data_IF_187261819342
#
_entry.id   IF_187261819342
#
_cell.length_a   1.000
_cell.length_b   1.000
_cell.length_c   1.000
_cell.angle_alpha   90.00
_cell.angle_beta   90.00
_cell.angle_gamma   90.00
#
_symmetry.space_group_name_H-M   'P 1'
#
loop_
_entity.id
_entity.type
_entity.pdbx_description
1 polymer ?
#
# COMPACT_ATOMS: atom_id res chain seq x y z
N UNK A 1 -39.41 -46.04 42.02
CA UNK A 1 -39.24 -44.47 41.84
C UNK A 1 -38.15 -43.90 41.42
N UNK A 2 -36.82 -44.36 42.06
CA UNK A 2 -35.59 -43.37 42.22
C UNK A 2 -35.19 -43.62 40.52
N UNK A 3 -35.20 -44.71 39.79
CA UNK A 3 -34.64 -45.26 38.43
C UNK A 3 -35.01 -44.14 37.32
N UNK A 4 -36.17 -43.73 37.37
CA UNK A 4 -36.99 -43.06 36.36
C UNK A 4 -36.83 -41.58 36.22
N UNK A 5 -36.64 -40.95 37.62
CA UNK A 5 -36.39 -39.64 37.46
C UNK A 5 -34.72 -39.45 37.67
N UNK A 6 -33.89 -40.21 37.53
CA UNK A 6 -32.59 -40.28 36.96
C UNK A 6 -32.49 -40.09 35.81
N UNK A 7 -32.90 -41.07 34.92
CA UNK A 7 -32.97 -40.93 33.68
C UNK A 7 -33.80 -39.87 32.88
N UNK A 8 -34.67 -38.76 33.72
CA UNK A 8 -35.61 -37.92 32.91
C UNK A 8 -34.59 -36.81 33.45
N UNK A 9 -33.54 -36.13 34.36
CA UNK A 9 -32.94 -35.64 34.19
C UNK A 9 -31.39 -35.38 33.87
N UNK A 10 -30.73 -36.83 33.35
CA UNK A 10 -29.98 -37.30 32.37
C UNK A 10 -30.08 -36.83 31.16
N UNK A 11 -31.46 -36.88 30.39
CA UNK A 11 -31.60 -36.53 29.15
C UNK A 11 -32.15 -34.88 29.15
N UNK A 12 -32.48 -34.57 30.04
CA UNK A 12 -32.92 -33.02 30.04
C UNK A 12 -31.67 -32.01 29.96
N UNK A 13 -30.42 -32.60 30.82
CA UNK A 13 -29.25 -32.32 30.59
C UNK A 13 -28.25 -32.09 29.61
N UNK A 14 -28.40 -33.66 28.97
CA UNK A 14 -28.13 -33.80 27.57
C UNK A 14 -28.52 -32.53 26.30
N UNK A 15 -29.80 -32.31 26.50
CA UNK A 15 -30.74 -31.87 25.04
C UNK A 15 -30.10 -30.24 25.51
N UNK A 16 -29.79 -29.81 27.25
CA UNK A 16 -30.07 -28.25 27.79
C UNK A 16 -28.40 -28.08 26.57
N UNK A 17 -27.54 -29.48 27.01
CA UNK A 17 -25.86 -28.95 26.73
C UNK A 17 -25.89 -28.95 25.09
N UNK A 18 -26.82 -29.75 24.06
CA UNK A 18 -26.69 -29.85 22.71
C UNK A 18 -27.24 -28.61 22.24
N UNK A 19 -28.34 -27.88 23.22
CA UNK A 19 -28.82 -26.88 22.55
C UNK A 19 -28.04 -25.06 22.66
N UNK A 20 -26.88 -25.43 24.01
CA UNK A 20 -26.38 -24.65 24.45
C UNK A 20 -24.98 -24.51 23.24
N UNK A 21 -24.25 -26.51 23.13
CA UNK A 21 -23.86 -25.51 21.65
C UNK A 21 -23.88 -25.64 20.62
N UNK A 22 -24.87 -25.71 19.94
CA UNK A 22 -25.49 -25.25 18.44
C UNK A 22 -25.20 -23.86 18.45
N UNK A 23 -25.96 -22.91 19.38
CA UNK A 23 -26.03 -22.00 19.77
C UNK A 23 -24.14 -21.00 19.75
N UNK A 24 -23.84 -21.40 20.61
CA UNK A 24 -22.48 -20.86 20.60
C UNK A 24 -21.78 -21.14 18.56
N UNK A 25 -21.78 -22.33 18.22
CA UNK A 25 -21.30 -22.14 17.12
C UNK A 25 -22.26 -21.57 16.26
N UNK A 26 -23.36 -21.06 16.33
CA UNK A 26 -24.41 -20.19 15.49
C UNK A 26 -23.31 -18.51 15.94
N UNK A 27 -23.06 -18.56 16.64
CA UNK A 27 -22.13 -16.74 16.98
C UNK A 27 -20.76 -16.78 16.55
N UNK A 28 -20.22 -17.86 16.17
CA UNK A 28 -18.75 -17.08 15.38
C UNK A 28 -18.56 -16.26 14.59
N UNK A 29 -18.00 -14.74 15.21
CA UNK A 29 -18.05 -13.97 13.87
C UNK A 29 -17.93 -14.27 12.71
N UNK A 30 -18.29 -14.15 11.68
CA UNK A 30 -17.56 -14.95 10.51
C UNK A 30 -16.65 -13.88 9.97
N UNK A 31 -15.46 -14.31 9.80
CA UNK A 31 -14.11 -13.99 9.60
C UNK A 31 -14.31 -12.38 8.37
N UNK A 32 -13.76 -11.36 8.75
CA UNK A 32 -14.24 -10.05 7.93
C UNK A 32 -13.37 -10.59 6.69
N UNK A 33 -12.08 -11.54 6.23
CA UNK A 33 -11.51 -11.94 5.57
C UNK A 33 -12.18 -12.69 4.48
N UNK A 34 -12.27 -12.35 3.17
CA UNK A 34 -12.70 -13.27 2.53
C UNK A 34 -11.09 -13.57 1.17
N UNK A 35 -11.34 -14.76 0.74
CA UNK A 35 -10.09 -14.96 -1.02
C UNK A 35 -11.06 -14.29 -2.07
N UNK A 36 -9.93 -13.50 -2.67
CA UNK A 36 -10.50 -13.46 -4.19
C UNK A 36 -9.01 -14.54 -5.08
N UNK A 37 -9.71 -14.91 -6.51
CA UNK A 37 -9.27 -15.50 -7.11
C UNK A 37 -7.58 -15.20 -6.97
N UNK A 38 -6.74 -16.08 -6.92
CA UNK A 38 -5.18 -16.04 -6.72
C UNK A 38 -4.47 -15.06 -7.85
N UNK A 39 -3.60 -14.19 -7.48
CA UNK A 39 -3.05 -13.68 -8.72
C UNK A 39 -2.09 -14.21 -9.39
N UNK A 40 -2.35 -14.27 -11.35
CA UNK A 40 -1.74 -15.07 -12.03
C UNK A 40 0.36 -15.24 -11.95
N UNK A 41 0.28 -14.30 -11.60
CA UNK A 41 1.69 -13.81 -11.20
C UNK A 41 2.34 -13.30 -10.32
N UNK A 42 3.12 -14.11 -9.36
CA UNK A 42 3.01 -13.86 -8.27
C UNK A 42 4.86 -12.98 -8.10
N UNK A 43 4.38 -11.60 -7.61
CA UNK A 43 5.55 -11.20 -7.61
C UNK A 43 5.23 -9.70 -6.21
N UNK A 44 6.68 -8.69 -6.07
CA UNK A 44 6.44 -7.97 -5.31
C UNK A 44 6.39 -6.53 -6.01
N UNK A 45 6.28 -4.90 -5.16
CA UNK A 45 6.82 -4.07 -6.04
C UNK A 45 5.24 -3.79 -6.66
N UNK A 46 4.33 -4.52 -6.71
CA UNK A 46 3.15 -4.05 -7.57
C UNK A 46 1.95 -3.05 -6.65
N UNK A 47 1.38 -2.81 -7.45
CA UNK A 47 0.90 -1.67 -7.50
C UNK A 47 -0.92 -1.39 -7.80
N UNK A 48 -1.77 -0.68 -6.99
CA UNK A 48 -3.72 -0.99 -7.25
C UNK A 48 -3.99 0.07 -7.72
N UNK A 49 -5.12 0.08 -8.54
CA UNK A 49 -5.67 1.56 -8.44
C UNK A 49 -6.92 0.91 -9.11
N UNK A 50 -8.06 1.47 -8.83
CA UNK A 50 -9.35 1.20 -8.83
C UNK A 50 -10.15 2.05 -10.19
N UNK A 51 -10.50 1.41 -11.42
CA UNK A 51 -11.21 1.79 -12.71
C UNK A 51 -12.65 1.05 -12.81
N UNK A 52 -13.81 1.79 -12.82
CA UNK A 52 -14.54 1.20 -13.22
C UNK A 52 -15.41 0.15 -12.39
N UNK A 53 -14.70 0.36 -11.16
CA UNK A 53 -15.26 -0.81 -10.40
C UNK A 53 -14.65 -2.52 -10.21
N UNK A 54 -13.37 -2.21 -11.14
CA UNK A 54 -12.26 -3.39 -11.22
C UNK A 54 -11.37 -3.11 -10.86
N UNK A 55 -10.41 -3.53 -10.26
CA UNK A 55 -8.82 -3.43 -9.62
C UNK A 55 -8.06 -3.68 -10.62
N UNK A 56 -6.98 -3.11 -10.83
CA UNK A 56 -6.17 -2.94 -11.87
C UNK A 56 -4.60 -2.99 -11.26
N UNK A 57 -3.87 -4.36 -11.36
CA UNK A 57 -2.65 -4.61 -10.66
C UNK A 57 -1.50 -4.35 -11.76
N UNK A 58 -0.22 -3.42 -11.30
CA UNK A 58 0.65 -3.06 -12.19
C UNK A 58 1.65 -2.80 -11.48
N UNK A 59 2.81 -2.97 -12.57
CA UNK A 59 4.41 -3.20 -11.88
C UNK A 59 5.04 -4.06 -11.64
N UNK A 60 6.13 -4.58 -10.59
CA UNK A 60 6.50 -6.18 -10.31
C UNK A 60 7.66 -6.01 -10.47
N UNK A 61 8.27 -6.64 -9.64
CA UNK A 61 9.59 -6.94 -9.27
C UNK A 61 10.18 -8.00 -8.80
N UNK A 62 10.61 -8.82 -9.83
CA UNK A 62 11.31 -10.34 -9.39
C UNK A 62 12.88 -10.50 -10.22
N UNK A 63 13.55 -11.08 -8.89
CA UNK A 63 14.79 -11.52 -9.91
C UNK A 63 15.83 -10.25 -10.15
N UNK A 64 15.58 -9.39 -9.83
CA UNK A 64 16.44 -8.23 -10.08
C UNK A 64 15.59 -7.60 -11.33
N UNK A 65 14.56 -7.96 -11.61
CA UNK A 65 13.78 -7.09 -13.17
C UNK A 65 12.36 -6.77 -12.75
N UNK A 66 12.61 -5.37 -13.31
CA UNK A 66 11.12 -4.98 -13.40
C UNK A 66 10.27 -5.52 -14.41
N UNK A 67 8.99 -5.79 -13.65
CA UNK A 67 8.07 -7.06 -15.11
C UNK A 67 7.05 -6.20 -15.67
N UNK A 68 6.84 -4.85 -15.33
CA UNK A 68 6.06 -3.79 -15.95
C UNK A 68 4.20 -4.82 -16.21
N UNK A 69 3.78 -5.83 -15.58
CA UNK A 69 2.73 -6.41 -15.27
C UNK A 69 1.64 -5.60 -15.46
N UNK A 70 0.68 -6.29 -15.93
CA UNK A 70 -0.77 -5.37 -15.69
C UNK A 70 -1.79 -6.41 -15.93
N UNK A 71 -2.59 -6.56 -15.06
CA UNK A 71 -3.67 -7.19 -14.79
C UNK A 71 -4.78 -6.24 -14.20
N UNK A 72 -6.30 -6.91 -14.59
CA UNK A 72 -7.03 -6.10 -14.42
C UNK A 72 -7.90 -8.03 -13.69
N UNK A 73 -8.90 -6.99 -12.68
CA UNK A 73 -9.51 -7.93 -11.97
C UNK A 73 -11.09 -7.94 -11.74
N UNK A 74 -12.03 -8.46 -12.14
CA UNK A 74 -13.47 -8.57 -11.98
C UNK A 74 -13.73 -8.53 -10.69
N UNK A 75 -14.50 -7.99 -9.57
CA UNK A 75 -14.48 -8.40 -8.76
C UNK A 75 -16.09 -9.11 -9.15
N UNK A 76 -17.17 -8.85 -9.96
CA UNK A 76 -18.18 -9.54 -10.18
C UNK A 76 -18.35 -11.32 -10.74
N UNK A 77 -17.15 -11.39 -11.27
CA UNK A 77 -16.75 -13.00 -12.10
C UNK A 77 -15.31 -13.13 -11.26
N UNK A 78 -14.72 -12.80 -10.35
CA UNK A 78 -13.80 -13.36 -9.25
C UNK A 78 -13.08 -13.72 -10.20
N UNK A 79 -12.49 -12.47 -11.79
CA UNK A 79 -11.50 -13.29 -12.32
C UNK A 79 -10.29 -12.71 -12.78
N UNK A 80 -8.69 -13.02 -13.32
CA UNK A 80 -7.81 -12.15 -13.71
C UNK A 80 -8.13 -11.97 -14.70
N UNK A 81 -7.83 -10.79 -15.90
CA UNK A 81 -7.88 -10.56 -17.32
C UNK A 81 -6.02 -9.93 -17.28
N UNK A 82 -5.17 -10.49 -18.46
CA UNK A 82 -3.89 -10.07 -18.62
C UNK A 82 -4.10 -8.95 -19.56
N UNK A 83 -3.48 -7.75 -19.26
CA UNK A 83 -3.66 -6.48 -20.32
C UNK A 83 -2.62 -6.55 -20.75
N UNK A 84 -2.62 -5.60 -21.65
CA UNK A 84 -1.15 -4.86 -22.43
C UNK A 84 -0.15 -4.46 -20.88
N UNK A 85 1.06 -5.09 -21.51
CA UNK A 85 1.90 -4.66 -20.20
C UNK A 85 2.83 -3.21 -20.71
N UNK A 86 3.09 -2.91 -19.11
CA UNK A 86 3.98 -1.62 -19.70
C UNK A 86 4.92 -1.07 -20.75
N UNK A 87 4.39 -0.07 -21.21
CA UNK A 87 5.47 0.48 -22.49
C UNK A 87 7.30 -0.11 -22.35
N UNK A 88 7.88 0.29 -20.78
CA UNK A 88 8.62 0.46 -20.33
C UNK A 88 9.00 -0.35 -19.09
N UNK A 89 8.79 -1.62 -19.00
CA UNK A 89 8.66 -2.21 -17.48
C UNK A 89 9.33 -1.43 -16.70
N UNK A 90 8.60 -1.04 -15.90
CA UNK A 90 9.17 -0.56 -14.53
C UNK A 90 8.85 -1.04 -12.78
N UNK A 91 9.48 -0.52 -11.86
CA UNK A 91 8.75 -1.27 -10.78
C UNK A 91 8.35 0.62 -9.81
N UNK A 92 7.41 0.57 -8.64
CA UNK A 92 7.85 1.03 -7.91
C UNK A 92 7.27 2.75 -8.76
N UNK A 93 6.38 2.27 -9.82
CA UNK A 93 5.71 3.44 -10.79
C UNK A 93 4.37 4.25 -9.84
N UNK A 94 4.24 5.63 -10.00
CA UNK A 94 3.10 6.06 -9.52
C UNK A 94 1.89 5.97 -9.92
N UNK A 95 0.66 5.25 -9.55
CA UNK A 95 -0.54 4.80 -10.41
C UNK A 95 -1.71 5.65 -9.65
N UNK A 96 -2.68 6.68 -10.80
CA UNK A 96 -3.68 7.08 -10.62
C UNK A 96 -5.03 7.08 -11.26
N UNK A 97 -5.91 6.88 -11.43
CA UNK A 97 -6.97 7.08 -12.75
C UNK A 97 -7.50 8.18 -12.32
N UNK A 98 -7.94 8.45 -13.62
CA UNK A 98 -8.60 9.53 -14.33
C UNK A 98 -9.60 9.27 -15.26
N UNK A 99 -10.94 10.06 -14.93
CA UNK A 99 -12.00 9.41 -16.51
C UNK A 99 -12.42 8.17 -16.58
N UNK A 100 -11.92 6.91 -16.04
CA UNK A 100 -11.91 5.54 -16.96
C UNK A 100 -10.58 5.09 -17.04
N UNK A 101 -9.34 6.34 -16.89
CA UNK A 101 -8.11 5.90 -17.26
C UNK A 101 -7.11 5.77 -16.50
N UNK A 102 -5.94 5.06 -16.35
CA UNK A 102 -4.90 4.83 -15.57
C UNK A 102 -3.67 5.62 -16.20
N UNK A 103 -3.26 6.41 -14.96
CA UNK A 103 -2.10 6.79 -15.47
C UNK A 103 -0.84 6.62 -14.66
N UNK A 104 0.52 6.09 -15.49
CA UNK A 104 1.20 5.60 -14.69
C UNK A 104 2.63 6.47 -14.95
N UNK A 105 3.58 6.72 -13.78
CA UNK A 105 4.70 8.14 -14.07
C UNK A 105 5.93 7.93 -13.14
N UNK A 106 7.23 7.50 -13.48
CA UNK A 106 8.27 7.22 -13.33
C UNK A 106 8.67 6.15 -12.83
N UNK A 107 9.29 6.00 -11.35
CA UNK A 107 9.39 4.49 -11.58
C UNK A 107 11.03 4.72 -11.35
N UNK A 108 11.22 2.86 -11.04
CA UNK A 108 12.75 2.68 -11.30
C UNK A 108 12.88 1.33 -12.23
N UNK A 109 13.76 1.26 -13.19
CA UNK A 109 14.70 -0.05 -13.72
C UNK A 109 15.88 -0.34 -13.67
N UNK A 110 16.44 -1.60 -13.50
CA UNK A 110 17.82 -1.87 -13.42
C UNK A 110 18.58 -1.27 -14.80
N UNK A 111 19.71 -0.86 -13.51
CA UNK A 111 20.45 -0.21 -14.77
C UNK A 111 21.69 -0.76 -15.61
N UNK A 112 21.35 -0.77 -17.27
CA UNK A 112 21.74 -1.16 -18.32
C UNK A 112 23.61 -1.18 -18.12
N UNK A 113 24.13 -2.37 -17.86
CA UNK A 113 25.89 -2.15 -18.14
C UNK A 113 25.71 -2.16 -16.96
N UNK A 114 25.80 -2.67 -15.44
CA UNK A 114 26.17 -2.60 -14.48
C UNK A 114 26.81 -3.59 -13.80
N UNK A 115 27.91 -3.99 -13.27
CA UNK A 115 28.46 -4.62 -12.68
C UNK A 115 28.33 -4.99 -11.00
N UNK A 116 27.24 -4.21 -10.80
CA UNK A 116 26.35 -4.43 -9.51
C UNK A 116 25.39 -5.66 -9.43
N UNK A 117 25.22 -6.36 -8.15
CA UNK A 117 23.78 -7.70 -8.72
C UNK A 117 22.70 -6.90 -8.77
N UNK A 118 21.92 -7.42 -9.26
CA UNK A 118 20.24 -7.21 -9.66
C UNK A 118 19.84 -6.56 -8.95
N UNK A 119 19.14 -6.06 -8.60
CA UNK A 119 18.35 -5.86 -7.34
C UNK A 119 18.79 -4.83 -6.28
N UNK A 120 20.59 -4.41 -6.45
CA UNK A 120 20.91 -4.03 -5.52
C UNK A 120 21.56 -2.23 -5.77
N UNK A 121 20.76 -2.19 -7.40
CA UNK A 121 20.61 -0.75 -7.88
C UNK A 121 19.48 -0.12 -8.60
N UNK A 122 19.07 0.76 -8.40
CA UNK A 122 18.12 1.37 -9.42
C UNK A 122 18.21 2.71 -9.92
N UNK A 123 17.65 2.84 -11.14
CA UNK A 123 18.00 3.64 -11.79
C UNK A 123 16.68 4.90 -12.48
N UNK A 124 16.31 5.65 -11.62
CA UNK A 124 15.10 6.77 -11.37
C UNK A 124 14.61 6.85 -13.66
N UNK A 125 13.04 6.84 -13.12
CA UNK A 125 12.91 7.49 -14.81
C UNK A 125 11.75 8.10 -14.59
N UNK A 126 11.98 9.15 -15.69
CA UNK A 126 11.07 10.18 -15.87
C UNK A 126 9.40 9.72 -16.80
N UNK A 127 9.44 8.89 -16.97
CA UNK A 127 8.50 8.12 -18.74
C UNK A 127 6.75 8.46 -17.51
N UNK A 128 6.66 8.54 -18.60
CA UNK A 128 5.11 8.66 -18.03
C UNK A 128 3.59 8.71 -18.55
N UNK A 129 2.61 7.27 -18.90
CA UNK A 129 1.94 7.14 -19.78
C UNK A 129 0.56 6.92 -19.25
N UNK A 130 -0.58 6.91 -20.44
CA UNK A 130 -1.54 6.60 -19.85
C UNK A 130 -2.23 5.65 -20.59
N UNK A 131 -2.77 4.59 -19.43
CA UNK A 131 -3.41 3.57 -19.87
C UNK A 131 -4.62 3.67 -20.28
N UNK A 132 -5.25 3.06 -21.55
CA UNK A 132 -7.14 2.86 -21.66
C UNK A 132 -7.45 1.28 -21.55
N UNK A 133 -8.28 0.75 -20.45
CA UNK A 133 -8.65 0.16 -20.52
C UNK A 133 -9.63 -0.52 -21.42
N UNK A 134 -10.47 0.28 -22.32
CA UNK A 134 -11.77 0.06 -23.09
C UNK A 134 -10.70 -0.41 -24.28
N UNK A 135 -9.89 0.00 -24.90
CA UNK A 135 -9.09 -0.05 -25.94
C UNK A 135 -7.92 -0.85 -25.44
N UNK A 136 -7.59 -1.29 -24.42
CA UNK A 136 -6.21 -2.14 -24.07
C UNK A 136 -4.70 -1.71 -24.31
N UNK A 137 -4.52 -0.31 -24.36
CA UNK A 137 -3.70 0.60 -25.27
C UNK A 137 -3.04 1.37 -24.45
N UNK A 138 -1.83 1.73 -24.23
CA UNK A 138 -1.09 2.59 -23.75
C UNK A 138 -0.28 3.57 -25.04
N UNK A 139 -0.60 5.08 -23.75
CA UNK A 139 -0.04 6.24 -24.96
C UNK A 139 1.13 6.90 -23.84
N UNK A 140 1.89 7.74 -24.87
CA UNK A 140 3.06 7.94 -23.89
C UNK A 140 2.57 9.56 -23.82
N UNK A 141 2.90 10.26 -22.65
CA UNK A 141 2.69 11.47 -22.17
C UNK A 141 4.33 12.50 -22.10
N UNK A 142 3.78 13.60 -21.63
CA UNK A 142 5.20 14.35 -21.27
C UNK A 142 5.64 13.68 -20.35
N UNK A 143 6.99 13.89 -20.13
CA UNK A 143 7.86 13.49 -19.18
C UNK A 143 7.85 14.11 -17.40
N UNK A 144 8.00 13.15 -16.43
CA UNK A 144 7.75 14.08 -15.07
C UNK A 144 8.71 15.11 -15.73
N UNK A 145 8.87 16.17 -14.56
CA UNK A 145 9.42 17.10 -14.65
C UNK A 145 11.25 16.87 -14.15
N UNK A 146 11.06 15.83 -13.69
CA UNK A 146 12.29 14.94 -12.33
C UNK A 146 12.47 13.48 -12.79
N UNK A 147 13.42 12.84 -13.23
CA UNK A 147 13.17 11.53 -12.57
C UNK A 147 12.76 11.41 -11.07
N UNK A 148 11.89 10.26 -11.39
CA UNK A 148 11.84 9.47 -9.88
C UNK A 148 11.52 8.32 -9.98
N UNK A 149 11.36 7.17 -8.22
CA UNK A 149 10.30 6.26 -8.12
C UNK A 149 10.04 5.87 -7.06
N UNK A 150 8.72 5.56 -6.66
CA UNK A 150 8.17 5.26 -4.99
C UNK A 150 7.48 6.85 -4.69
N UNK A 151 7.31 7.33 -5.70
CA UNK A 151 6.44 8.83 -5.27
C UNK A 151 5.14 7.64 -5.25
N UNK A 152 4.15 8.79 -4.81
CA UNK A 152 2.59 8.77 -4.55
C UNK A 152 1.61 9.38 -5.74
N UNK A 153 0.99 8.57 -6.15
CA UNK A 153 -0.14 9.39 -7.02
C UNK A 153 -1.35 9.70 -6.66
N UNK A 154 -2.26 10.57 -6.55
CA UNK A 154 -3.30 10.96 -5.99
C UNK A 154 -4.68 11.52 -7.25
N UNK A 155 -5.69 11.40 -7.44
CA UNK A 155 -5.78 12.18 -8.26
C UNK A 155 -7.03 13.08 -7.72
N UNK A 156 -6.84 14.43 -8.14
CA UNK A 156 -8.07 15.88 -7.43
C UNK A 156 -8.43 16.21 -8.44
N UNK A 157 -9.48 16.69 -8.72
CA UNK A 157 -10.78 17.51 -9.68
C UNK A 157 -10.22 17.08 -11.52
N UNK A 158 -10.13 16.30 -11.58
CA UNK A 158 -9.12 15.31 -12.83
C UNK A 158 -8.01 15.70 -13.16
N UNK A 159 -7.25 16.08 -12.42
CA UNK A 159 -5.32 16.47 -11.89
C UNK A 159 -5.07 15.02 -11.52
N UNK A 160 -3.67 14.62 -11.66
CA UNK A 160 -3.20 13.76 -11.42
C UNK A 160 -1.65 14.70 -10.45
N UNK A 161 -1.73 14.05 -9.23
CA UNK A 161 -0.74 15.03 -8.11
C UNK A 161 -0.12 14.02 -7.90
N UNK A 162 1.76 13.88 -8.50
CA UNK A 162 2.69 12.73 -8.05
C UNK A 162 3.82 13.86 -7.17
N UNK A 163 3.87 13.23 -6.08
CA UNK A 163 4.49 13.56 -4.35
C UNK A 163 5.55 12.92 -3.81
N UNK A 164 6.25 13.09 -3.99
CA UNK A 164 7.65 12.97 -3.09
C UNK A 164 8.90 12.04 -4.31
N UNK A 165 8.94 10.89 -3.39
CA UNK A 165 9.70 9.91 -4.33
C UNK A 165 11.29 10.02 -3.87
N UNK A 166 12.17 9.20 -4.76
CA UNK A 166 13.41 9.43 -4.57
C UNK A 166 13.64 9.01 -5.81
N UNK A 167 15.94 10.13 -5.93
CA UNK A 167 16.57 9.77 -7.35
C UNK A 167 17.71 9.80 -7.14
N UNK A 168 18.39 9.87 -8.08
CA UNK A 168 19.67 10.08 -7.98
C UNK A 168 20.61 11.53 -7.16
N UNK A 169 21.51 11.21 -6.35
CA UNK A 169 21.87 12.83 -5.91
C UNK A 169 22.11 13.78 -6.54
N UNK A 170 22.52 15.30 -6.62
CA UNK A 170 22.28 15.92 -7.96
C UNK A 170 23.98 16.10 -8.01
N UNK A 171 24.47 16.31 -9.45
CA UNK A 171 26.00 16.14 -9.73
C UNK A 171 26.52 14.76 -9.98
N UNK A 172 25.48 13.61 -9.63
CA UNK A 172 26.02 12.38 -9.77
C UNK A 172 26.46 11.90 -10.91
N UNK A 173 27.37 11.30 -11.48
CA UNK A 173 28.07 10.45 -12.32
C UNK A 173 27.27 10.04 -12.87
N UNK A 174 26.69 8.71 -11.97
CA UNK A 174 25.67 7.47 -12.42
C UNK A 174 24.12 7.83 -12.36
N UNK A 175 23.52 7.29 -13.68
CA UNK A 175 22.05 7.68 -13.96
C UNK A 175 21.07 6.56 -12.58
N UNK A 176 21.88 5.91 -11.69
CA UNK A 176 21.48 4.97 -10.64
C UNK A 176 21.83 5.72 -9.61
N UNK A 177 21.35 4.93 -8.46
CA UNK A 177 21.71 4.83 -7.13
C UNK A 177 21.58 3.23 -6.52
N UNK A 178 22.49 3.02 -5.43
CA UNK A 178 22.74 1.66 -4.92
C UNK A 178 22.44 1.54 -3.52
N UNK A 179 22.17 0.40 -3.08
CA UNK A 179 21.37 0.44 -1.44
C UNK A 179 22.87 1.02 -0.76
N UNK A 180 23.89 1.43 -1.08
CA UNK A 180 25.01 1.56 -0.47
C UNK A 180 25.64 2.87 -0.45
N UNK A 181 24.94 3.22 -1.57
CA UNK A 181 25.48 4.74 -2.30
C UNK A 181 24.27 6.03 -1.99
N UNK A 182 24.87 6.65 -1.99
CA UNK A 182 23.58 7.99 -1.70
C UNK A 182 22.43 8.31 -2.94
N UNK A 183 21.17 8.61 -2.40
CA UNK A 183 20.24 8.68 -2.62
C UNK A 183 19.14 9.55 -2.77
N UNK A 184 18.77 10.36 -3.30
CA UNK A 184 18.20 11.97 -2.56
C UNK A 184 16.73 11.65 -2.27
N UNK A 185 16.03 11.67 -1.47
CA UNK A 185 14.47 11.61 -1.39
C UNK A 185 14.06 13.05 -1.38
N UNK A 186 12.47 12.65 -2.43
CA UNK A 186 12.03 14.00 -2.30
C UNK A 186 10.89 14.51 -1.93
N UNK A 187 10.62 16.24 -1.27
CA UNK A 187 9.11 16.78 -0.76
C UNK A 187 8.54 17.11 -2.30
N UNK A 188 9.31 16.91 -3.64
CA UNK A 188 8.40 17.67 -4.63
C UNK A 188 6.85 16.75 -4.81
N UNK A 189 6.15 17.97 -5.49
CA UNK A 189 4.92 17.89 -6.03
C UNK A 189 4.83 18.46 -7.06
N UNK A 190 4.34 17.38 -8.44
CA UNK A 190 3.62 17.76 -9.33
C UNK A 190 2.56 17.72 -9.71
N UNK A 191 2.24 18.43 -10.58
CA UNK A 191 0.74 18.25 -11.01
C UNK A 191 0.37 18.14 -13.02
N UNK A 192 -0.06 16.98 -12.59
CA UNK A 192 -0.58 16.70 -14.33
C UNK A 192 -1.81 17.01 -14.83
N UNK A 193 -2.14 17.60 -15.83
CA UNK A 193 -2.95 18.01 -16.29
C UNK A 193 -3.82 16.97 -17.21
N UNK A 194 -4.32 16.19 -17.53
CA UNK A 194 -4.99 15.47 -18.77
C UNK A 194 -5.40 16.29 -19.91
N UNK A 195 -6.39 17.21 -19.53
CA UNK A 195 -7.11 18.44 -19.97
C UNK A 195 -6.48 18.94 -21.08
N UNK A 196 -4.84 19.75 -20.40
CA UNK A 196 -3.92 20.57 -21.04
C UNK A 196 -2.74 19.61 -21.80
N UNK A 197 -2.61 18.58 -20.96
CA UNK A 197 -1.32 17.50 -21.36
C UNK A 197 -0.52 18.63 -20.66
N UNK A 198 -0.07 18.96 -19.49
CA UNK A 198 0.72 19.58 -19.23
C UNK A 198 1.15 19.34 -17.62
N UNK A 199 2.32 20.04 -17.17
CA UNK A 199 3.16 20.14 -16.01
C UNK A 199 2.94 21.34 -15.22
N UNK A 200 2.63 21.17 -14.07
CA UNK A 200 2.62 22.29 -13.23
C UNK A 200 3.39 21.90 -11.74
N UNK A 201 4.17 22.60 -11.20
CA UNK A 201 4.65 22.39 -9.63
C UNK A 201 4.00 23.01 -8.86
N UNK A 202 3.80 22.87 -7.74
CA UNK A 202 3.12 22.60 -6.61
C UNK A 202 4.10 23.21 -5.19
N UNK A 203 3.38 23.52 -4.23
CA UNK A 203 4.37 23.54 -2.99
C UNK A 203 4.49 21.92 -2.74
N UNK A 204 6.13 21.77 -2.16
CA UNK A 204 6.11 20.80 -2.15
C UNK A 204 5.88 20.47 -0.61
N UNK A 205 6.12 19.08 -0.09
CA UNK A 205 5.80 18.78 1.27
C UNK A 205 6.99 18.81 1.99
N UNK A 206 6.72 18.67 3.09
CA UNK A 206 7.81 19.42 4.34
C UNK A 206 8.75 18.44 4.93
N UNK A 207 8.07 16.78 4.74
CA UNK A 207 9.02 16.12 4.93
C UNK A 207 9.62 14.68 3.88
N UNK A 208 10.62 14.94 3.26
CA UNK A 208 10.92 14.56 1.97
C UNK A 208 10.62 12.48 2.39
N UNK A 209 10.00 11.90 1.13
CA UNK A 209 10.12 10.82 1.34
C UNK A 209 9.32 9.95 0.06
N UNK A 210 9.92 8.69 0.30
CA UNK A 210 9.17 7.54 -1.07
C UNK A 210 8.74 6.50 -0.04
N UNK A 211 8.22 5.46 -0.90
CA UNK A 211 7.18 4.30 -0.35
C UNK A 211 5.96 4.57 0.50
N UNK A 212 5.09 5.99 0.64
CA UNK A 212 4.45 6.72 1.34
C UNK A 212 3.49 5.75 0.84
N UNK A 213 2.61 5.78 1.69
CA UNK A 213 0.63 5.73 1.86
C UNK A 213 -0.06 7.06 0.92
N UNK A 214 -0.71 7.07 0.31
CA UNK A 214 -1.46 8.08 0.21
C UNK A 214 -3.58 7.51 0.34
N UNK A 215 -4.10 8.77 0.26
CA UNK A 215 -5.70 8.65 0.03
C UNK A 215 -6.36 10.08 -0.32
N UNK A 216 -7.41 10.30 -1.19
CA UNK A 216 -8.10 11.65 -1.24
C UNK A 216 -9.46 11.48 -0.31
N UNK A 217 -9.54 12.36 0.66
CA UNK A 217 -10.62 12.57 1.22
C UNK A 217 -11.27 14.29 1.12
N UNK A 218 -12.02 14.45 0.84
CA UNK A 218 -12.99 15.50 0.72
C UNK A 218 -11.89 16.67 -0.11
N UNK A 219 -11.32 15.92 -1.49
CA UNK A 219 -10.48 16.87 -2.44
C UNK A 219 -9.10 17.26 -1.91
N UNK A 220 -8.20 16.64 -0.37
CA UNK A 220 -7.62 16.47 -0.30
C UNK A 220 -6.41 15.84 0.06
N UNK A 221 -5.57 16.04 -0.04
CA UNK A 221 -4.61 14.53 -0.19
C UNK A 221 -3.30 14.39 0.87
N UNK A 222 -3.79 13.45 1.33
CA UNK A 222 -3.19 12.83 1.88
C UNK A 222 -1.69 12.10 2.20
N UNK A 223 -0.66 12.37 2.48
CA UNK A 223 0.56 11.61 2.47
C UNK A 223 1.14 10.83 3.84
N UNK A 224 1.07 9.55 4.24
CA UNK A 224 0.81 9.35 5.48
C UNK A 224 2.17 7.79 5.43
N UNK A 225 2.85 8.06 6.61
CA UNK A 225 4.38 7.28 6.36
C UNK A 225 5.11 7.34 5.44
N UNK A 226 6.15 6.08 5.51
CA UNK A 226 6.86 6.03 3.97
C UNK A 226 8.20 6.11 4.49
N UNK A 227 9.12 6.53 3.95
CA UNK A 227 10.82 6.55 4.44
C UNK A 227 11.62 7.63 3.78
N UNK A 228 12.05 7.90 4.42
CA UNK A 228 12.83 9.45 4.98
C UNK A 228 14.84 8.48 4.37
N UNK A 229 15.84 9.53 4.08
CA UNK A 229 16.78 9.57 3.80
C UNK A 229 17.07 8.61 2.47
N UNK A 230 16.64 7.33 2.40
CA UNK A 230 16.81 6.34 1.36
C UNK A 230 15.63 5.94 0.42
N UNK A 231 15.50 5.18 -0.79
CA UNK A 231 14.67 3.95 -1.39
C UNK A 231 14.75 2.88 -0.59
N UNK A 232 15.91 2.32 -0.61
CA UNK A 232 16.15 0.62 0.16
C UNK A 232 16.12 1.15 1.45
N UNK A 233 14.91 0.14 2.08
CA UNK A 233 14.87 0.10 3.70
C UNK A 233 16.03 0.09 4.37
N UNK A 234 17.10 -0.71 4.00
CA UNK A 234 18.53 -1.20 4.64
C UNK A 234 18.90 0.11 5.11
N UNK A 235 18.86 1.29 4.07
CA UNK A 235 19.18 2.72 4.33
C UNK A 235 18.54 3.65 4.91
N UNK A 236 17.08 2.95 5.37
CA UNK A 236 16.34 4.42 5.22
C UNK A 236 15.71 4.13 6.53
N UNK A 237 14.94 5.09 7.00
CA UNK A 237 14.53 5.12 8.36
C UNK A 237 13.11 5.09 8.00
N UNK A 238 11.63 4.72 8.80
CA UNK A 238 10.70 5.05 8.40
C UNK A 238 9.81 5.86 8.96
N UNK A 239 8.71 6.67 8.71
CA UNK A 239 8.03 7.48 9.78
C UNK A 239 6.96 7.39 9.92
N UNK A 240 5.99 7.83 10.70
CA UNK A 240 4.72 7.87 11.07
C UNK A 240 3.91 9.26 10.48
N UNK A 241 5.05 10.02 9.73
CA UNK A 241 4.02 11.27 9.77
C UNK A 241 3.04 11.38 8.84
N UNK A 242 2.03 12.14 9.13
CA UNK A 242 1.13 12.13 8.36
C UNK A 242 0.88 13.96 7.98
N UNK A 243 0.65 13.92 6.27
CA UNK A 243 0.66 15.64 6.40
C UNK A 243 -0.54 15.37 5.23
N UNK A 244 -1.64 16.46 5.09
CA UNK A 244 -2.42 17.12 4.31
C UNK A 244 -1.94 17.74 3.35
N UNK A 245 -2.53 17.92 1.97
CA UNK A 245 -2.05 19.13 1.06
C UNK A 245 -3.79 19.54 0.73
N UNK A 246 -4.03 20.40 0.48
CA UNK A 246 -4.88 21.15 -0.30
C UNK A 246 -4.66 21.70 -1.31
N UNK A 247 -4.28 21.07 -2.49
CA UNK A 247 -4.77 21.46 -3.78
C UNK A 247 -5.10 23.22 -4.44
N UNK A 248 -6.54 23.17 -3.75
CA UNK A 248 -6.73 24.90 -4.24
C UNK A 248 -6.37 26.11 -3.17
N UNK A 249 -5.92 26.01 -2.00
CA UNK A 249 -5.19 27.31 -1.43
C UNK A 249 -3.60 26.39 -1.92
N UNK A 250 -2.91 25.75 -2.81
CA UNK A 250 -1.85 25.11 -2.81
C UNK A 250 -0.95 25.09 -1.31
N UNK A 251 -1.47 24.53 -0.18
CA UNK A 251 -0.65 24.71 0.87
C UNK A 251 -0.44 23.02 1.64
N UNK A 252 0.41 22.77 2.31
CA UNK A 252 0.05 21.93 3.27
C UNK A 252 -0.16 22.17 4.81
N UNK A 253 -0.98 21.15 5.16
CA UNK A 253 -1.13 21.07 6.54
C UNK A 253 -0.44 20.19 7.72
N UNK A 254 0.11 20.69 8.88
CA UNK A 254 0.67 19.80 10.02
C UNK A 254 0.10 20.29 11.37
N UNK A 255 0.47 19.93 12.54
CA UNK A 255 0.52 18.32 12.51
C UNK A 255 -0.80 17.44 12.42
N UNK A 256 -0.76 16.70 11.89
CA UNK A 256 -1.63 15.40 12.09
C UNK A 256 -1.56 14.84 12.83
N UNK A 257 -2.23 13.89 13.30
CA UNK A 257 -2.21 12.49 13.90
C UNK A 257 -1.61 11.53 13.16
N UNK A 258 -0.85 10.91 14.42
CA UNK A 258 0.59 10.11 13.94
C UNK A 258 -0.29 8.68 13.25
N UNK A 259 0.69 7.85 12.49
CA UNK A 259 0.06 7.00 11.90
C UNK A 259 0.75 5.66 13.39
N UNK A 260 -0.45 5.13 13.56
CA UNK A 260 0.11 3.89 14.81
C UNK A 260 1.26 3.33 14.77
N UNK A 261 1.84 2.60 13.40
CA UNK A 261 2.90 1.87 13.33
C UNK A 261 3.39 2.47 11.89
N UNK A 262 4.74 3.17 12.75
CA UNK A 262 5.63 3.80 10.96
C UNK A 262 6.18 2.66 10.47
N UNK A 263 5.76 2.40 8.93
CA UNK A 263 6.37 2.00 7.80
C UNK A 263 6.36 2.08 6.70
N UNK A 264 6.86 1.70 5.48
CA UNK A 264 6.54 2.07 3.93
C UNK A 264 6.45 0.32 3.17
N UNK A 265 6.01 0.81 1.91
CA UNK A 265 5.81 -0.05 0.98
C UNK A 265 4.80 -1.34 1.12
N UNK A 266 3.63 -0.48 1.61
CA UNK A 266 2.51 -1.74 1.82
C UNK A 266 1.56 -1.00 1.00
N UNK A 267 0.36 -1.41 0.98
CA UNK A 267 -1.15 -0.81 0.14
C UNK A 267 -1.68 -0.16 1.29
N UNK A 268 -2.19 1.22 0.05
CA UNK A 268 -3.34 1.99 0.63
C UNK A 268 -4.65 2.22 -0.44
N UNK A 269 -5.74 2.50 0.57
CA UNK A 269 -6.87 3.06 -0.09
C UNK A 269 -7.82 3.70 0.54
N UNK A 270 -9.16 4.17 0.05
CA UNK A 270 -10.26 5.10 0.27
C UNK A 270 -10.87 4.65 -0.12
N UNK A 271 -12.53 5.11 0.91
CA UNK A 271 -13.61 4.77 0.85
C UNK A 271 -14.54 6.00 0.33
N UNK A 272 -13.53 7.22 0.60
CA UNK A 272 -13.94 8.57 0.23
C UNK A 272 -13.99 9.32 1.85
N UNK A 273 -14.06 8.85 3.05
CA UNK A 273 -14.20 8.85 3.97
C UNK A 273 -12.89 8.42 4.84
N UNK A 274 -12.25 7.67 4.89
CA UNK A 274 -11.15 7.21 5.17
C UNK A 274 -10.29 6.79 4.29
N UNK A 275 -9.07 6.81 4.72
CA UNK A 275 -8.05 5.88 4.37
C UNK A 275 -7.38 4.75 4.53
N UNK A 276 -7.06 4.30 4.32
CA UNK A 276 -6.26 2.50 5.02
C UNK A 276 -5.14 2.33 4.48
N UNK A 277 -4.58 2.07 5.46
CA UNK A 277 -3.36 1.40 5.37
C UNK A 277 -2.97 0.06 6.02
N UNK A 278 -2.16 -0.87 4.94
CA UNK A 278 -2.16 -2.47 5.37
C UNK A 278 -0.71 -2.89 4.88
N UNK A 279 0.00 -3.82 5.78
CA UNK A 279 1.17 -4.42 5.44
C UNK A 279 2.65 -3.34 5.29
N UNK A 280 3.14 -3.02 4.41
CA UNK A 280 4.50 -2.96 4.84
C UNK A 280 5.62 -3.41 5.60
N UNK A 281 6.42 -2.79 5.62
CA UNK A 281 7.71 -3.60 6.15
C UNK A 281 8.91 -2.31 7.19
N UNK A 282 9.54 -3.19 8.01
CA UNK A 282 10.29 -2.78 8.57
C UNK A 282 11.93 -3.08 8.62
N UNK A 283 12.96 -1.98 8.68
CA UNK A 283 14.44 -2.80 8.68
C UNK A 283 15.00 -1.79 9.67
N UNK A 284 15.61 -2.73 11.18
CA UNK A 284 16.07 -2.20 11.81
C UNK A 284 17.62 -3.49 12.43
N UNK A 285 18.70 -2.68 12.97
CA UNK A 285 19.42 -3.82 13.57
C UNK A 285 18.88 -5.08 14.26
N UNK A 286 17.89 -4.66 14.93
CA UNK A 286 16.99 -5.36 15.52
C UNK A 286 15.78 -6.02 15.30
N UNK A 287 14.97 -6.02 13.77
CA UNK A 287 14.10 -6.35 13.43
C UNK A 287 13.89 -6.20 11.75
N UNK A 288 14.08 -7.09 11.18
CA UNK A 288 13.75 -7.35 9.91
C UNK A 288 12.28 -8.36 9.64
N UNK A 289 11.06 -7.46 9.06
CA UNK A 289 10.07 -7.89 9.24
C UNK A 289 8.92 -7.39 7.83
N UNK A 290 7.92 -7.84 7.65
CA UNK A 290 7.04 -7.37 7.03
C UNK A 290 5.74 -7.49 8.29
N UNK A 291 4.51 -6.50 7.60
CA UNK A 291 3.63 -6.27 8.77
C UNK A 291 2.16 -7.09 8.35
N UNK A 292 1.40 -7.55 9.51
CA UNK A 292 0.03 -7.15 8.93
C UNK A 292 -0.67 -6.55 9.66
N UNK A 293 -0.22 -5.37 10.11
CA UNK A 293 -1.40 -4.62 10.51
C UNK A 293 -2.03 -3.79 9.12
N UNK A 294 -3.17 -3.68 9.76
CA UNK A 294 -3.70 -2.53 9.05
C UNK A 294 -4.84 -1.37 10.29
N UNK A 295 -4.54 -0.34 9.45
CA UNK A 295 -5.07 1.11 9.99
C UNK A 295 -5.95 1.82 9.23
N UNK A 296 -6.75 2.22 9.51
CA UNK A 296 -7.71 3.18 9.34
C UNK A 296 -7.24 4.75 9.68
N UNK A 297 -7.33 5.84 8.78
CA UNK A 297 -7.16 7.12 9.09
C UNK A 297 -8.60 7.98 9.19
N UNK A 298 -8.90 8.29 9.78
CA UNK A 298 -10.16 9.38 9.44
C UNK A 298 -9.79 10.76 9.87
N UNK A 299 -9.77 11.19 8.78
CA UNK A 299 -9.25 13.23 8.23
C UNK A 299 -10.35 13.56 9.36
N UNK A 300 -11.81 13.49 9.50
CA UNK A 300 -12.78 14.25 9.86
C UNK A 300 -12.65 14.47 11.50
N UNK A 301 -11.74 13.23 11.91
CA UNK A 301 -11.96 13.30 13.37
C UNK A 301 -10.22 13.23 13.88
N UNK A 302 -9.62 13.48 12.88
CA UNK A 302 -8.06 13.17 12.67
C UNK A 302 -7.69 12.31 13.84
N UNK A 303 -7.92 11.08 13.63
CA UNK A 303 -7.52 9.84 14.85
C UNK A 303 -7.78 8.69 13.71
N UNK A 304 -7.10 7.71 14.67
CA UNK A 304 -6.40 6.50 13.95
C UNK A 304 -7.54 5.02 14.43
N UNK A 305 -8.00 4.35 14.01
CA UNK A 305 -8.48 3.07 14.58
C UNK A 305 -7.53 1.76 13.78
N UNK A 306 -7.36 1.06 14.52
CA UNK A 306 -6.78 -0.79 13.79
C UNK A 306 -8.37 -1.16 13.52
N UNK A 307 -7.69 -2.26 12.55
CA UNK A 307 -8.84 -2.97 11.78
C UNK A 307 -8.44 -4.74 11.63
N UNK A 308 -8.98 -5.64 12.07
CA UNK A 308 -8.39 -7.19 11.98
C UNK A 308 -7.22 -7.17 10.94
N UNK A 309 -6.10 -7.68 11.44
CA UNK A 309 -4.79 -7.43 10.76
C UNK A 309 -4.90 -9.18 9.24
N UNK A 310 -3.85 -8.40 7.91
CA UNK A 310 -3.95 -9.74 7.28
C UNK A 310 -3.38 -10.65 7.63
N UNK A 311 -4.09 -12.28 7.04
CA UNK A 311 -3.92 -13.19 6.90
C UNK A 311 -2.05 -13.91 7.22
N UNK A 312 -1.60 -12.75 6.29
CA UNK A 312 0.08 -13.24 5.77
C UNK A 312 0.68 -11.66 5.89
N UNK A 313 1.74 -11.46 6.60
CA UNK A 313 2.17 -10.29 6.37
C UNK A 313 2.96 -9.89 4.96
N UNK A 314 2.66 -8.76 4.79
CA UNK A 314 3.52 -8.47 2.99
C UNK A 314 4.04 -6.95 3.51
N UNK A 315 5.01 -6.70 2.17
CA UNK A 315 5.26 -5.57 1.56
C UNK A 315 5.03 -5.60 0.07
N UNK A 316 5.66 -4.64 -0.86
CA UNK A 316 4.96 -4.65 -2.33
C UNK A 316 3.83 -5.21 -2.76
N UNK A 317 2.98 -5.03 -1.95
CA UNK A 317 1.65 -5.49 -2.19
C UNK A 317 0.74 -4.84 -2.52
N UNK A 318 0.06 -4.82 -3.80
CA UNK A 318 -1.30 -4.29 -4.65
C UNK A 318 -2.17 -3.92 -3.38
N UNK A 319 -3.08 -2.98 -3.46
CA UNK A 319 -4.04 -2.94 -2.76
C UNK A 319 -5.01 -1.42 -3.71
N UNK A 320 -6.49 -1.75 -3.80
CA UNK A 320 -7.23 -0.62 -3.69
C UNK A 320 -8.46 -1.42 -3.17
N UNK A 321 -9.35 -0.48 -2.77
CA UNK A 321 -10.92 -0.01 -2.38
C UNK A 321 -11.83 -0.26 -3.50
N UNK A 322 -12.49 -1.29 -3.33
CA UNK A 322 -14.12 -1.18 -4.26
C UNK A 322 -15.19 -1.18 -3.62
N UNK A 323 -16.05 -0.23 -3.57
CA UNK A 323 -17.30 -0.41 -2.59
C UNK A 323 -16.57 -0.12 -1.17
N UNK A 324 -16.91 -1.21 -0.17
CA UNK A 324 -16.69 -1.65 0.83
C UNK A 324 -15.82 -2.28 1.10
N UNK A 325 -15.09 -3.08 0.09
CA UNK A 325 -14.06 -3.77 0.28
C UNK A 325 -12.53 -3.49 -0.18
N UNK A 326 -11.92 -3.53 1.02
CA UNK A 326 -10.36 -3.69 0.41
C UNK A 326 -9.58 -4.43 -0.01
N UNK A 327 -9.22 -4.94 -1.30
CA UNK A 327 -8.31 -5.75 -1.43
C UNK A 327 -7.05 -5.51 -1.52
N UNK A 328 -5.99 -6.68 -1.48
CA UNK A 328 -4.48 -6.99 -1.04
C UNK A 328 -4.56 -8.19 -1.88
N UNK A 329 -3.05 -8.00 -3.07
CA UNK A 329 -3.15 -8.60 -3.99
C UNK A 329 -1.49 -8.96 -4.04
N UNK A 330 -0.84 -9.97 -4.24
CA UNK A 330 0.38 -10.55 -3.96
C UNK A 330 1.50 -9.91 -2.93
N UNK A 331 2.56 -9.24 -3.39
CA UNK A 331 3.13 -8.78 -2.74
C UNK A 331 4.65 -10.06 -1.97
N UNK A 332 5.75 -9.86 -1.08
CA UNK A 332 6.78 -10.57 -0.32
C UNK A 332 6.04 -11.06 1.18
N UNK A 333 6.34 -11.90 1.47
CA UNK A 333 6.06 -12.31 2.75
C UNK A 333 7.16 -11.67 3.83
N UNK A 334 8.17 -11.61 3.46
CA UNK A 334 9.55 -11.00 4.08
C UNK A 334 9.41 -9.13 3.60
N UNK A 335 10.18 -8.78 4.77
CA UNK A 335 10.99 -7.06 4.17
C UNK A 335 12.49 -7.31 3.11
N UNK A 336 12.43 -6.48 2.14
CA UNK A 336 13.56 -6.29 1.49
C UNK A 336 14.51 -6.26 2.27
N UNK A 337 14.84 -5.99 3.40
CA UNK A 337 15.97 -6.19 4.27
C UNK A 337 16.28 -7.48 4.22
N UNK A 338 15.58 -8.34 4.65
CA UNK A 338 16.03 -9.84 4.21
C UNK A 338 17.36 -10.39 3.59
N UNK A 339 17.19 -8.88 2.20
CA UNK A 339 18.85 -9.26 1.00
C UNK A 339 18.61 -10.33 0.31
N UNK A 340 17.05 -10.24 -0.24
CA UNK A 340 16.67 -11.31 -1.02
C UNK A 340 17.04 -11.39 -2.12
N UNK A 341 17.74 -9.98 -2.81
CA UNK A 341 18.08 -9.74 -4.21
C UNK A 341 19.68 -10.16 -3.89
N UNK A 342 19.98 -11.19 -2.97
CA UNK A 342 21.65 -11.05 -2.84
C UNK A 342 20.99 -12.88 -2.99
N UNK A 343 20.19 -13.35 -2.79
CA UNK A 343 19.98 -15.02 -3.18
C UNK A 343 18.13 -14.97 -3.64
N UNK A 344 17.74 -14.64 -4.69
CA UNK A 344 16.91 -15.02 -5.21
C UNK A 344 15.42 -15.89 -4.92
N UNK A 345 16.34 -17.53 -4.45
CA UNK A 345 15.88 -18.26 -3.63
C UNK A 345 15.20 -18.27 -2.53
N UNK A 346 15.49 -16.98 -1.79
CA UNK A 346 15.03 -16.72 -0.62
C UNK A 346 13.77 -16.07 -0.51
N UNK A 347 13.24 -15.31 -1.88
CA UNK A 347 12.20 -14.49 -2.08
C UNK A 347 11.11 -15.17 -1.96
N UNK A 348 9.70 -14.79 -1.33
CA UNK A 348 8.54 -15.85 -0.92
C UNK A 348 7.77 -14.60 -1.59
N UNK A 349 7.36 -14.55 -2.86
CA UNK A 349 6.06 -13.88 -3.18
C UNK A 349 4.60 -14.76 -3.10
N UNK A 350 3.74 -14.39 -2.80
CA UNK A 350 2.53 -15.09 -2.81
C UNK A 350 1.62 -14.83 -3.93
N UNK A 351 0.97 -15.58 -4.69
CA UNK A 351 -0.47 -15.42 -5.76
C UNK A 351 -1.76 -14.43 -4.63
N UNK A 352 -1.47 -14.54 -3.34
CA UNK A 352 -2.49 -14.45 -2.44
C UNK A 352 -3.54 -13.45 -2.39
N UNK A 353 -5.04 -13.59 -2.54
CA UNK A 353 -5.68 -12.26 -3.00
C UNK A 353 -6.62 -11.76 -1.87
N UNK A 354 -6.75 -11.23 -0.65
CA UNK A 354 -6.99 -11.06 0.77
C UNK A 354 -7.79 -10.12 0.18
N UNK A 355 -9.40 -9.86 0.51
CA UNK A 355 -10.18 -9.34 0.48
C UNK A 355 -10.84 -9.12 2.28
N UNK A 356 -10.58 -7.51 2.45
CA UNK A 356 -11.23 -7.38 3.77
C UNK A 356 -12.41 -6.44 3.32
N UNK A 357 -13.39 -7.27 4.36
CA UNK A 357 -15.01 -6.19 4.76
C UNK A 357 -14.95 -5.51 5.05
N UNK A 358 -15.08 -4.23 4.54
CA UNK A 358 -14.76 -2.93 5.41
C UNK A 358 -16.36 -2.20 6.15
N UNK A 359 -16.28 -1.83 7.73
CA UNK A 359 -17.44 -2.15 7.99
C UNK A 359 -17.78 -0.56 8.64
N UNK A 360 -18.80 -0.16 7.11
CA UNK A 360 -19.21 1.14 7.80
C UNK A 360 -20.05 1.51 8.78
N UNK A 361 -19.56 2.19 9.88
CA UNK A 361 -20.08 2.77 10.99
C UNK A 361 -19.47 2.29 12.70
N UNK A 362 -18.32 1.56 12.45
CA UNK A 362 -18.16 0.87 13.77
C UNK A 362 -17.08 2.49 14.29
N UNK A 363 -17.49 3.23 15.30
CA UNK A 363 -16.56 4.18 16.21
C UNK A 363 -15.36 3.75 15.90
N UNK A 364 -14.17 4.61 16.50
CA UNK A 364 -13.07 4.70 16.70
C UNK A 364 -13.20 3.92 18.01
N UNK A 365 -12.59 2.64 18.38
CA UNK A 365 -12.12 2.40 19.99
C UNK A 365 -11.49 2.79 20.19
N UNK A 366 -11.75 3.56 21.23
CA UNK A 366 -10.90 4.64 22.08
C UNK A 366 -9.91 4.07 22.41
N UNK A 367 -8.51 4.44 22.29
CA UNK A 367 -7.43 3.76 22.55
C UNK A 367 -7.16 4.11 24.33
N UNK A 368 -7.54 3.08 24.91
CA UNK A 368 -7.08 2.91 26.41
C UNK A 368 -5.89 3.37 26.71
N UNK A 369 -5.73 4.79 27.11
CA UNK A 369 -4.53 5.40 27.40
C UNK A 369 -4.16 3.87 28.72
N UNK A 370 -2.94 3.42 28.12
CA UNK A 370 -2.27 2.29 29.28
C UNK A 370 -1.97 3.25 30.18
N UNK A 371 -2.52 3.65 30.94
CA UNK A 371 -2.06 4.34 32.42
C UNK A 371 -0.84 3.76 32.92
N UNK A 372 0.01 4.60 32.89
CA UNK A 372 1.73 3.91 33.22
C UNK A 372 1.87 3.74 34.22
N UNK A 373 1.97 2.84 35.13
CA UNK A 373 2.16 2.27 36.02
C UNK A 373 3.02 3.28 37.20
N UNK A 374 2.24 3.59 38.29
CA UNK A 374 2.79 4.46 39.35
C UNK A 374 3.87 4.36 39.80
N UNK A 375 5.01 5.13 40.15
CA UNK A 375 6.38 4.90 40.50
C UNK A 375 6.12 4.23 41.70
N UNK A 376 6.87 3.06 41.82
CA UNK A 376 7.51 2.70 43.33
C UNK A 376 7.73 3.25 43.76
N UNK A 377 7.23 3.27 45.76
CA UNK A 377 7.53 4.32 46.84
C UNK A 377 8.86 4.18 47.00
N UNK A 378 9.76 4.75 47.27
CA UNK A 378 11.37 4.93 47.02
C UNK A 378 11.55 4.56 48.13
N UNK A 379 12.78 3.84 48.54
CA UNK A 379 13.64 2.94 49.59
C UNK A 379 15.34 3.87 50.12
#
# INVERSE_FOLDING_TARGET
>A
MSRVLQRATATVALMASVAFATTLLAQMPTSPWKKGAPFPEPDEELYGVTVNSKLYVMGGWDNGKARGANYEYDPATDKWTKKQPMPRPAHHAALAAVNGKIYAFGGFVAPANTPIPLGAAWEPIADAYEFNPATDSWKPLPPLPGKRGSAIAAEVGGKVYVIGGATTVDGSKDAFFTFFGPARVLGTNDVYDPATNKWESRAPMSVPRNHAFSGVVNGKIYVIGGRTGHAFILSATNTDVVEEYNPVSNTWSMPKERMPTARSGGASGTDGRRIYVAGGEVTTKELVAAYRAIEAYDPATNSWSTLPSMPMPRHGVAGAVIGNRFHLVSGMIQSAGAMTFLDPTLAAHTAMHDILELQFGIPPTATTEGTAPAPAPGR
#
